data_IF_890886395098
#
_entry.id   IF_890886395098
#
_cell.length_a   1.000
_cell.length_b   1.000
_cell.length_c   1.000
_cell.angle_alpha   90.00
_cell.angle_beta   90.00
_cell.angle_gamma   90.00
#
_symmetry.space_group_name_H-M   'P 1'
#
loop_
_entity.id
_entity.type
_entity.pdbx_description
1 polymer ?
#
# COMPACT_ATOMS: atom_id res chain seq x y z
N UNK A 1 13.92 9.28 -9.48
CA UNK A 1 13.40 7.97 -8.58
C UNK A 1 12.79 6.90 -9.04
N UNK A 2 13.13 5.61 -9.32
CA UNK A 2 12.30 4.93 -10.14
C UNK A 2 11.54 3.72 -9.48
N UNK A 3 12.44 2.89 -9.00
CA UNK A 3 12.54 1.90 -8.17
C UNK A 3 11.35 1.99 -7.33
N UNK A 4 10.28 0.72 -7.43
CA UNK A 4 9.38 0.76 -6.25
C UNK A 4 10.17 0.10 -5.15
N UNK A 5 11.29 -0.85 -5.32
CA UNK A 5 11.82 -1.83 -4.19
C UNK A 5 13.21 -1.47 -3.78
N UNK A 6 14.00 -2.12 -2.69
CA UNK A 6 15.01 -1.93 -2.42
C UNK A 6 16.21 -2.51 -3.44
N UNK A 7 16.99 -1.76 -4.27
CA UNK A 7 17.74 -2.55 -5.77
C UNK A 7 19.30 -2.93 -4.79
N UNK A 8 19.20 -4.24 -5.46
CA UNK A 8 20.52 -4.55 -4.96
C UNK A 8 21.85 -4.05 -5.89
N UNK A 9 22.96 -4.22 -4.58
CA UNK A 9 24.27 -3.39 -5.46
C UNK A 9 24.57 -4.64 -6.67
N UNK A 10 24.57 -5.76 -6.50
CA UNK A 10 25.01 -6.30 -7.71
C UNK A 10 23.86 -6.01 -8.65
N UNK A 11 22.79 -5.80 -8.83
CA UNK A 11 22.48 -5.28 -9.96
C UNK A 11 22.50 -3.84 -10.63
N UNK A 12 22.94 -2.85 -9.59
CA UNK A 12 23.58 -1.54 -10.03
C UNK A 12 24.89 -1.59 -10.88
N UNK A 13 25.64 -2.72 -9.92
CA UNK A 13 27.22 -2.59 -9.87
C UNK A 13 27.09 -3.19 -12.25
N UNK A 14 25.87 -3.56 -12.44
CA UNK A 14 25.83 -4.72 -13.35
C UNK A 14 25.45 -3.46 -14.30
N UNK A 15 24.57 -2.67 -14.42
CA UNK A 15 23.85 -1.57 -14.99
C UNK A 15 25.14 -0.32 -14.70
N UNK A 16 25.85 -0.25 -14.43
CA UNK A 16 26.85 1.16 -14.24
C UNK A 16 28.00 0.21 -14.76
N UNK A 17 28.11 -0.62 -14.88
CA UNK A 17 29.46 -1.67 -15.79
C UNK A 17 30.68 -1.00 -14.67
N UNK A 18 30.60 -1.02 -13.08
CA UNK A 18 31.65 -1.26 -11.94
C UNK A 18 31.40 -2.27 -10.77
N UNK A 19 32.62 -2.67 -10.44
CA UNK A 19 32.37 -3.94 -9.58
C UNK A 19 31.45 -3.10 -8.43
N UNK A 20 30.95 -4.52 -7.83
CA UNK A 20 29.63 -4.42 -6.58
C UNK A 20 30.45 -3.63 -5.50
N UNK A 21 31.66 -3.91 -4.98
CA UNK A 21 31.86 -2.81 -3.80
C UNK A 21 32.08 -1.52 -4.12
N UNK A 22 32.54 -1.11 -5.79
CA UNK A 22 32.56 0.07 -5.64
C UNK A 22 31.12 0.57 -5.61
N UNK A 23 29.79 0.36 -5.87
CA UNK A 23 28.60 0.49 -5.71
C UNK A 23 27.98 0.99 -4.03
N UNK A 24 28.63 -0.21 -3.41
CA UNK A 24 28.44 0.18 -1.92
C UNK A 24 29.16 1.17 -1.35
N UNK A 25 30.18 1.64 -1.79
CA UNK A 25 31.28 2.56 -1.14
C UNK A 25 30.80 3.90 -1.90
N UNK A 26 30.13 4.30 -3.08
CA UNK A 26 29.55 4.81 -3.33
C UNK A 26 27.90 5.52 -2.88
N UNK A 27 26.99 4.52 -2.49
CA UNK A 27 25.77 4.84 -2.18
C UNK A 27 26.06 4.69 -0.51
N UNK A 28 27.61 4.52 0.35
CA UNK A 28 27.74 5.27 1.50
C UNK A 28 28.19 6.65 1.57
N UNK A 29 29.19 7.18 0.53
CA UNK A 29 29.42 8.43 0.00
C UNK A 29 28.29 9.05 0.04
N UNK A 30 26.94 8.58 -0.95
CA UNK A 30 25.66 9.22 -0.66
C UNK A 30 24.84 9.56 0.36
N UNK A 31 24.94 8.35 1.20
CA UNK A 31 24.12 8.53 2.14
C UNK A 31 24.47 9.94 3.37
N UNK A 32 25.99 9.23 3.63
CA UNK A 32 26.78 10.61 4.29
C UNK A 32 26.57 11.73 3.94
N UNK A 33 26.38 12.44 2.50
CA UNK A 33 26.29 13.46 1.98
C UNK A 33 24.88 14.18 1.85
N UNK A 34 23.77 13.30 2.70
CA UNK A 34 22.44 13.42 2.16
C UNK A 34 22.03 13.49 3.80
N UNK A 35 22.82 13.01 4.94
CA UNK A 35 22.83 13.34 6.20
C UNK A 35 23.46 14.50 6.55
N UNK A 36 24.44 14.93 5.90
CA UNK A 36 25.51 15.83 6.07
C UNK A 36 24.62 17.75 6.14
N UNK A 37 23.60 17.29 4.62
CA UNK A 37 22.82 17.99 4.22
C UNK A 37 21.41 18.69 4.95
N UNK A 38 21.40 17.93 6.06
CA UNK A 38 20.19 17.54 6.25
C UNK A 38 18.62 17.35 5.40
N UNK A 39 18.85 16.44 4.10
CA UNK A 39 17.94 16.48 3.79
C UNK A 39 16.44 15.59 4.67
N UNK A 40 15.63 15.87 4.02
CA UNK A 40 14.40 15.18 4.56
C UNK A 40 14.40 13.74 3.76
N UNK A 41 14.78 13.58 3.10
CA UNK A 41 14.95 11.92 2.59
C UNK A 41 16.66 10.87 2.98
N UNK A 42 16.49 10.12 3.50
CA UNK A 42 17.96 9.33 3.46
C UNK A 42 17.71 8.08 2.38
N UNK A 43 19.30 7.60 2.01
CA UNK A 43 19.83 6.49 1.14
C UNK A 43 20.01 5.62 2.33
N UNK A 44 19.20 4.01 2.82
CA UNK A 44 19.74 3.33 3.36
C UNK A 44 19.19 1.78 2.52
N UNK A 45 20.01 1.07 3.42
CA UNK A 45 20.45 -0.14 2.99
C UNK A 45 19.47 -1.36 4.09
N UNK A 46 18.54 -2.36 3.65
CA UNK A 46 17.32 -2.69 3.78
C UNK A 46 17.60 -4.30 3.17
N UNK A 47 17.38 -5.28 3.50
CA UNK A 47 17.46 -6.50 3.35
C UNK A 47 18.27 -6.95 2.02
N UNK A 48 19.71 -6.31 2.41
CA UNK A 48 21.03 -6.35 1.16
C UNK A 48 20.70 -5.54 0.08
N UNK A 49 19.35 -4.72 -0.23
CA UNK A 49 19.42 -3.79 -0.79
C UNK A 49 19.04 -2.28 -0.78
N UNK A 50 19.69 -1.18 -1.66
CA UNK A 50 19.34 0.09 -0.98
C UNK A 50 17.87 0.47 -1.65
N UNK A 51 17.07 1.74 -0.96
CA UNK A 51 16.60 2.32 -0.67
C UNK A 51 16.76 3.70 -0.52
N UNK A 52 15.43 4.83 -1.16
CA UNK A 52 15.07 6.01 -0.53
C UNK A 52 14.19 5.70 0.55
N UNK A 53 13.75 6.22 1.46
CA UNK A 53 13.24 6.78 2.49
C UNK A 53 13.29 8.00 2.99
N UNK A 54 11.92 8.44 3.41
CA UNK A 54 11.79 9.71 4.65
C UNK A 54 12.82 9.75 5.60
N UNK A 55 13.32 11.22 6.10
CA UNK A 55 14.28 11.42 6.87
C UNK A 55 13.03 10.81 8.77
N UNK A 56 13.38 10.32 9.59
CA UNK A 56 12.61 9.73 10.88
C UNK A 56 12.00 11.27 10.90
N UNK A 57 12.62 12.31 11.24
CA UNK A 57 12.17 13.72 11.87
C UNK A 57 11.33 14.03 10.52
N UNK A 58 10.59 13.46 9.51
CA UNK A 58 9.40 14.12 9.19
C UNK A 58 8.27 13.14 9.58
N UNK A 59 8.54 12.11 10.16
CA UNK A 59 7.83 10.53 10.94
C UNK A 59 6.46 11.68 11.01
N UNK A 60 6.00 12.89 11.29
CA UNK A 60 5.04 13.25 11.86
C UNK A 60 4.13 13.49 10.91
N UNK A 61 5.01 14.41 10.35
CA UNK A 61 4.76 15.05 8.34
C UNK A 61 3.93 14.11 7.96
N UNK A 62 4.68 12.75 7.41
CA UNK A 62 4.51 11.58 7.05
C UNK A 62 3.15 10.76 7.40
N UNK A 63 2.65 10.91 8.71
CA UNK A 63 1.57 10.66 9.50
C UNK A 63 0.57 11.02 8.62
N UNK A 64 0.63 12.13 8.89
CA UNK A 64 -0.84 13.28 8.34
C UNK A 64 -1.29 13.17 7.39
N UNK A 65 -0.06 13.19 6.82
CA UNK A 65 -0.21 12.61 5.04
C UNK A 65 -0.76 11.42 4.87
N UNK A 66 -0.67 10.60 5.32
CA UNK A 66 -0.64 8.98 5.27
C UNK A 66 -2.42 8.70 5.95
N UNK A 67 -2.45 9.49 6.64
CA UNK A 67 -3.76 9.30 7.49
C UNK A 67 -4.40 10.33 6.77
N UNK A 68 -4.01 11.45 6.04
CA UNK A 68 -5.46 12.15 5.24
C UNK A 68 -6.04 11.36 4.46
N UNK A 69 -7.74 11.56 4.70
CA UNK A 69 -8.15 10.28 4.05
C UNK A 69 -8.62 8.95 4.43
N UNK A 70 -7.82 8.62 5.55
CA UNK A 70 -7.96 7.20 6.07
C UNK A 70 -8.45 7.16 7.30
N UNK A 71 -8.71 8.32 7.52
CA UNK A 71 -9.51 9.00 8.77
C UNK A 71 -11.16 8.40 9.20
N UNK A 72 -12.04 8.05 8.22
CA UNK A 72 -13.48 7.71 8.67
C UNK A 72 -13.44 6.64 8.77
N UNK A 73 -13.55 6.12 9.98
CA UNK A 73 -13.70 4.57 11.12
C UNK A 73 -15.11 4.42 9.94
N UNK A 74 -14.69 2.95 9.80
CA UNK A 74 -16.30 2.06 9.16
C UNK A 74 -17.58 2.68 10.02
N UNK A 75 -18.66 3.15 9.18
CA UNK A 75 -19.94 3.31 9.70
C UNK A 75 -20.06 1.73 10.20
N UNK A 76 -21.03 1.71 11.35
CA UNK A 76 -21.86 0.50 11.56
C UNK A 76 -22.28 0.24 10.78
N UNK A 77 -23.02 0.73 10.08
CA UNK A 77 -23.57 0.06 8.51
C UNK A 77 -22.42 -0.57 7.67
N UNK A 78 -21.77 -0.27 7.35
CA UNK A 78 -20.18 -0.49 6.50
C UNK A 78 -19.42 -1.94 7.49
N UNK A 79 -19.29 -1.53 8.44
CA UNK A 79 -18.70 -2.86 9.36
C UNK A 79 -19.96 -4.18 9.41
N UNK A 80 -21.36 -3.81 9.54
CA UNK A 80 -22.34 -4.78 9.51
C UNK A 80 -22.21 -5.54 8.06
N UNK A 81 -22.28 -4.70 7.32
CA UNK A 81 -21.84 -5.20 5.74
C UNK A 81 -20.67 -6.26 5.56
N UNK A 82 -19.46 -5.79 5.79
CA UNK A 82 -17.60 -6.61 5.90
C UNK A 82 -17.80 -7.56 6.34
N UNK A 83 -18.70 -7.81 7.66
CA UNK A 83 -18.86 -8.91 8.94
C UNK A 83 -19.65 -10.01 7.62
N UNK A 84 -20.79 -9.63 7.21
CA UNK A 84 -21.57 -10.56 6.04
C UNK A 84 -20.62 -11.32 4.90
N UNK A 85 -20.11 -10.47 4.14
CA UNK A 85 -18.86 -10.38 3.43
C UNK A 85 -17.87 -11.64 4.12
N UNK A 86 -17.18 -11.25 5.18
CA UNK A 86 -16.31 -12.25 5.51
C UNK A 86 -16.54 -13.45 5.92
N UNK A 87 -17.90 -13.38 6.55
CA UNK A 87 -18.26 -14.64 7.06
C UNK A 87 -19.16 -15.77 6.11
N UNK A 88 -19.56 -15.19 4.98
CA UNK A 88 -20.79 -16.25 3.93
C UNK A 88 -20.11 -15.59 2.53
N UNK A 89 -19.04 -15.21 2.58
CA UNK A 89 -18.47 -15.24 1.09
C UNK A 89 -18.38 -17.14 0.78
N UNK A 90 -18.53 -16.63 -0.96
CA UNK A 90 -19.02 -16.02 -1.94
C UNK A 90 -20.27 -15.61 -1.94
N UNK A 91 -20.82 -14.58 -1.66
CA UNK A 91 -22.15 -14.03 -1.68
C UNK A 91 -22.18 -12.51 -2.55
N UNK A 92 -23.10 -12.80 -3.38
CA UNK A 92 -23.74 -11.63 -4.34
C UNK A 92 -24.06 -10.08 -3.19
N UNK A 93 -24.35 -8.77 -4.21
CA UNK A 93 -24.72 -7.69 -3.35
C UNK A 93 -25.98 -8.14 -3.23
N UNK A 94 -26.41 -8.83 -4.25
CA UNK A 94 -28.14 -8.46 -3.83
C UNK A 94 -28.34 -9.85 -2.78
N UNK A 95 -27.71 -10.88 -2.04
CA UNK A 95 -27.67 -11.96 -1.05
C UNK A 95 -27.61 -10.97 0.21
N UNK A 96 -26.36 -10.06 -0.08
CA UNK A 96 -26.05 -9.36 0.98
C UNK A 96 -27.51 -7.52 1.64
N UNK A 97 -27.89 -7.56 0.66
CA UNK A 97 -28.87 -6.45 0.62
C UNK A 97 -30.26 -7.39 1.29
N UNK A 98 -30.59 -8.49 0.85
CA UNK A 98 -31.38 -8.95 1.60
C UNK A 98 -31.37 -9.69 3.02
N UNK A 99 -29.95 -9.86 3.25
CA UNK A 99 -29.43 -10.39 4.97
C UNK A 99 -29.45 -8.82 5.87
N UNK A 100 -29.30 -7.12 5.16
CA UNK A 100 -29.62 -5.69 5.67
C UNK A 100 -30.63 -5.81 5.75
N UNK A 101 -31.22 -6.30 4.72
CA UNK A 101 -32.50 -5.67 4.63
C UNK A 101 -32.73 -3.87 4.20
N UNK A 102 -31.56 -3.38 3.59
CA UNK A 102 -31.13 -2.25 3.16
C UNK A 102 -30.10 -2.12 1.57
N UNK A 103 -30.75 -1.14 1.50
CA UNK A 103 -29.80 -1.10 0.23
C UNK A 103 -28.16 -0.68 0.98
N UNK A 104 -27.45 -1.30 0.25
CA UNK A 104 -25.94 -1.52 0.05
C UNK A 104 -24.63 -0.91 -0.39
N UNK A 105 -25.76 -0.75 -1.59
CA UNK A 105 -24.52 -0.06 -3.05
C UNK A 105 -23.49 0.40 -2.47
N UNK A 106 -23.80 1.91 -1.84
CA UNK A 106 -22.55 2.74 -0.94
C UNK A 106 -21.86 1.97 -0.43
N UNK A 107 -22.10 1.71 0.41
CA UNK A 107 -21.20 1.01 1.56
C UNK A 107 -20.55 -0.40 0.47
N UNK A 108 -20.89 -1.04 0.11
CA UNK A 108 -20.17 -2.47 -0.77
C UNK A 108 -19.00 -1.07 -1.56
N UNK A 109 -19.51 0.02 -2.53
CA UNK A 109 -18.56 0.30 -3.62
C UNK A 109 -17.52 0.99 -2.50
N UNK A 110 -17.81 1.42 -1.01
CA UNK A 110 -16.90 2.27 -0.12
C UNK A 110 -15.96 1.09 0.28
N UNK A 111 -16.47 -0.07 0.66
CA UNK A 111 -15.71 -1.08 1.43
C UNK A 111 -14.61 -1.74 0.01
N UNK A 112 -15.12 -1.70 -1.27
CA UNK A 112 -14.39 -1.97 -2.38
C UNK A 112 -13.07 -1.21 -2.67
N UNK A 113 -13.31 0.19 -2.76
CA UNK A 113 -12.54 1.17 -2.96
C UNK A 113 -11.45 1.44 -2.06
N UNK A 114 -11.76 1.14 -0.85
CA UNK A 114 -11.04 0.97 0.54
C UNK A 114 -10.40 -0.34 0.46
N UNK A 115 -9.98 -1.59 -0.46
CA UNK A 115 -9.27 -2.41 -0.92
C UNK A 115 -9.77 -3.64 0.54
N UNK A 116 -10.94 -3.33 0.91
CA UNK A 116 -11.28 -4.43 2.10
C UNK A 116 -12.03 -5.97 1.64
N UNK A 117 -12.76 -5.77 -0.06
CA UNK A 117 -13.42 -6.94 -0.49
C UNK A 117 -13.07 -6.39 -2.18
N UNK A 118 -13.52 -7.83 -2.61
CA UNK A 118 -13.00 -7.64 -4.06
C UNK A 118 -14.14 -8.39 -4.99
N UNK A 119 -14.17 -8.53 -6.14
CA UNK A 119 -15.44 -9.25 -7.14
C UNK A 119 -14.62 -10.55 -7.13
N UNK A 120 -15.12 -11.73 -6.81
CA UNK A 120 -14.31 -12.99 -6.83
C UNK A 120 -14.55 -14.10 -7.88
N UNK A 121 -16.32 -13.65 -8.32
CA UNK A 121 -16.87 -14.27 -9.27
C UNK A 121 -18.11 -13.87 -9.93
N UNK A 122 -18.72 -14.42 -10.98
CA UNK A 122 -20.15 -13.46 -10.97
C UNK A 122 -21.26 -14.39 -11.16
N UNK A 123 -22.10 -14.89 -11.01
CA UNK A 123 -23.26 -15.63 -10.94
C UNK A 123 -23.67 -15.73 -12.49
N UNK A 124 -24.32 -17.18 -13.08
CA UNK A 124 -24.79 -17.28 -14.31
C UNK A 124 -26.52 -17.08 -14.70
N UNK A 125 -26.97 -16.33 -13.65
CA UNK A 125 -28.08 -16.43 -13.36
C UNK A 125 -28.44 -14.95 -14.23
N UNK A 126 -29.71 -14.51 -14.61
CA UNK A 126 -30.27 -13.03 -15.09
C UNK A 126 -29.38 -11.43 -14.06
N UNK A 127 -28.42 -11.03 -15.13
CA UNK A 127 -27.71 -9.89 -14.26
C UNK A 127 -26.60 -9.96 -13.95
N UNK A 128 -26.09 -11.50 -14.05
CA UNK A 128 -24.57 -11.42 -13.85
C UNK A 128 -23.81 -10.85 -12.67
N UNK A 129 -24.56 -11.03 -11.48
CA UNK A 129 -24.18 -9.90 -10.05
C UNK A 129 -23.35 -11.25 -9.69
#
# INVERSE_FOLDING_TARGET
MVAERPVEPHLLAQLLEVAPDRVDGLCAELAAAYESEDRGFRLVKVAGGYRFQSHPDLAPYIERFVLEGQSSRLSAAALETLAIVAYKQPISRAQVSAIRGVDVDGVMRTLQQRGYIDEVARDAGPGQA
#
